data_IF_175909242874
#
_entry.id   IF_175909242874
#
_cell.length_a   1.000
_cell.length_b   1.000
_cell.length_c   1.000
_cell.angle_alpha   90.00
_cell.angle_beta   90.00
_cell.angle_gamma   90.00
#
_symmetry.space_group_name_H-M   'P 1'
#
loop_
_entity.id
_entity.type
_entity.pdbx_description
1 polymer ?
#
# COMPACT_ATOMS: atom_id res chain seq x y z
N UNK A 1 -12.76 -0.72 -16.33
CA UNK A 1 -11.92 -1.11 -17.49
C UNK A 1 -10.95 -0.24 -16.76
N UNK A 2 -9.79 -0.52 -16.57
CA UNK A 2 -9.12 0.13 -15.58
C UNK A 2 -8.02 1.52 -16.74
N UNK A 3 -7.75 1.13 -18.05
CA UNK A 3 -7.07 2.06 -18.95
C UNK A 3 -8.54 3.04 -19.44
N UNK A 4 -8.02 3.85 -19.57
CA UNK A 4 -8.81 4.71 -20.08
C UNK A 4 -9.01 4.95 -22.26
N UNK A 5 -9.53 5.74 -22.32
CA UNK A 5 -9.63 5.05 -23.72
C UNK A 5 -8.86 5.96 -24.83
N UNK A 6 -7.75 7.06 -24.23
CA UNK A 6 -6.81 7.15 -24.97
C UNK A 6 -5.49 6.51 -24.25
N UNK A 7 -5.56 5.82 -23.25
CA UNK A 7 -4.41 4.73 -23.03
C UNK A 7 -4.68 3.77 -24.04
N UNK A 8 -6.25 2.92 -24.00
CA UNK A 8 -6.60 1.98 -24.53
C UNK A 8 -6.11 1.97 -26.48
N UNK A 9 -5.95 3.07 -26.57
CA UNK A 9 -6.06 3.48 -28.02
C UNK A 9 -4.86 3.59 -28.33
N UNK A 10 -3.57 4.28 -27.87
CA UNK A 10 -2.23 3.84 -27.72
C UNK A 10 -1.60 2.46 -27.44
N UNK A 11 -2.40 1.80 -26.74
CA UNK A 11 -1.58 -0.05 -26.26
C UNK A 11 -2.18 -0.14 -27.98
N UNK A 12 -3.31 -0.23 -27.95
CA UNK A 12 -3.56 -0.68 -29.88
C UNK A 12 -2.82 -0.59 -30.90
N UNK A 13 -2.30 0.63 -30.88
CA UNK A 13 -1.35 1.10 -31.84
C UNK A 13 -0.20 0.63 -31.85
N UNK A 14 0.09 -0.02 -31.09
CA UNK A 14 1.32 -0.64 -30.41
C UNK A 14 1.50 -2.12 -30.94
N UNK A 15 0.11 -2.59 -31.23
CA UNK A 15 -0.22 -4.04 -31.04
C UNK A 15 -0.71 -4.82 -30.30
N UNK A 16 -1.09 -3.91 -29.01
CA UNK A 16 -1.87 -4.97 -27.84
C UNK A 16 -3.61 -4.73 -28.44
N UNK A 17 -4.60 -6.38 -28.70
CA UNK A 17 -5.55 -6.50 -28.74
C UNK A 17 -6.74 -6.25 -28.08
N UNK A 18 -7.83 -6.26 -28.13
CA UNK A 18 -8.75 -5.75 -27.25
C UNK A 18 -8.65 -6.66 -25.67
N UNK A 19 -8.49 -8.51 -26.11
CA UNK A 19 -8.31 -9.07 -24.97
C UNK A 19 -7.06 -9.32 -24.60
N UNK A 20 -5.69 -8.29 -25.05
CA UNK A 20 -4.71 -8.33 -23.99
C UNK A 20 -4.95 -7.22 -22.93
N UNK A 21 -6.08 -5.88 -23.49
CA UNK A 21 -5.82 -5.36 -22.32
C UNK A 21 -7.01 -5.23 -21.46
N UNK A 22 -8.13 -6.31 -21.88
CA UNK A 22 -8.79 -7.05 -21.01
C UNK A 22 -8.35 -7.92 -19.80
N UNK A 23 -7.06 -8.71 -20.12
CA UNK A 23 -6.83 -9.45 -19.46
C UNK A 23 -5.23 -8.81 -18.64
N UNK A 24 -4.75 -7.61 -19.21
CA UNK A 24 -3.96 -7.05 -18.14
C UNK A 24 -4.93 -6.23 -17.10
N UNK A 25 -6.35 -5.64 -17.54
CA UNK A 25 -6.77 -4.79 -16.47
C UNK A 25 -7.53 -6.23 -15.10
N UNK A 26 -7.88 -7.36 -15.60
CA UNK A 26 -8.22 -8.33 -14.94
C UNK A 26 -6.63 -8.52 -14.13
N UNK A 27 -5.52 -9.25 -14.78
CA UNK A 27 -4.52 -9.02 -13.94
C UNK A 27 -4.15 -7.73 -12.50
N UNK A 28 -4.50 -6.53 -13.13
CA UNK A 28 -4.14 -5.48 -12.33
C UNK A 28 -5.09 -5.89 -10.76
N UNK A 29 -6.51 -6.10 -11.05
CA UNK A 29 -7.32 -5.78 -10.01
C UNK A 29 -6.98 -7.24 -9.07
N UNK A 30 -6.63 -8.57 -9.65
CA UNK A 30 -6.20 -9.58 -8.53
C UNK A 30 -4.68 -9.12 -8.21
N UNK A 31 -3.77 -8.78 -8.53
CA UNK A 31 -2.32 -8.33 -8.32
C UNK A 31 -3.04 -6.82 -6.32
N UNK A 32 -3.88 -6.19 -6.91
CA UNK A 32 -4.34 -5.49 -5.99
C UNK A 32 -4.43 -5.96 -4.83
N UNK A 33 -4.99 -7.46 -5.29
CA UNK A 33 -6.48 -7.98 -3.87
C UNK A 33 -5.64 -8.60 -3.35
N UNK A 34 -4.33 -9.65 -3.88
CA UNK A 34 -3.28 -10.09 -3.61
C UNK A 34 -1.99 -8.91 -2.25
N UNK A 35 -1.78 -7.99 -2.81
CA UNK A 35 -1.29 -7.13 -2.19
C UNK A 35 -2.01 -6.82 -1.09
N UNK A 36 -3.40 -6.35 -0.84
CA UNK A 36 -3.80 -5.76 0.14
C UNK A 36 -3.83 -7.37 1.20
N UNK A 37 -4.30 -8.11 1.14
CA UNK A 37 -3.81 -9.65 1.52
C UNK A 37 -2.73 -9.65 2.12
N UNK A 38 -1.46 -9.34 1.46
CA UNK A 38 -0.49 -9.70 2.14
C UNK A 38 -0.07 -8.26 3.20
N UNK A 39 -0.81 -6.89 2.82
CA UNK A 39 -0.28 -6.24 3.71
C UNK A 39 -0.98 -6.21 5.52
N UNK A 40 -2.44 -6.96 4.76
CA UNK A 40 -2.96 -7.38 6.46
C UNK A 40 -2.19 -8.00 6.98
N UNK A 41 -1.59 -9.13 6.16
CA UNK A 41 -1.12 -10.59 6.81
C UNK A 41 0.16 -9.81 7.63
N UNK A 42 1.04 -8.87 7.15
CA UNK A 42 1.89 -8.12 7.81
C UNK A 42 1.67 -7.76 8.86
N UNK A 43 1.09 -6.82 9.15
CA UNK A 43 0.54 -5.85 10.08
C UNK A 43 -0.36 -6.97 11.42
N UNK A 44 -1.21 -7.94 10.79
CA UNK A 44 -1.81 -9.16 11.78
C UNK A 44 -0.35 -10.16 12.19
N UNK A 45 1.09 -10.06 11.69
CA UNK A 45 1.61 -10.96 12.25
C UNK A 45 2.75 -9.83 12.96
N UNK A 46 2.75 -8.44 12.54
CA UNK A 46 3.69 -7.45 13.38
C UNK A 46 2.90 -7.01 14.40
N UNK A 47 2.49 -7.45 15.55
CA UNK A 47 1.75 -6.35 16.96
C UNK A 47 2.73 -5.44 17.43
N UNK A 48 3.88 -4.69 16.29
CA UNK A 48 4.80 -3.43 16.70
C UNK A 48 5.70 -3.60 15.01
N UNK A 49 5.56 -2.23 14.90
CA UNK A 49 6.57 -2.06 13.38
C UNK A 49 6.93 -0.70 13.81
N UNK A 50 8.11 -0.63 13.25
CA UNK A 50 9.12 0.81 13.16
C UNK A 50 8.26 1.42 11.65
N UNK A 51 8.80 3.00 12.09
CA UNK A 51 8.37 3.67 10.38
C UNK A 51 9.24 4.48 10.54
N UNK A 52 9.31 4.77 8.66
CA UNK A 52 10.44 6.12 8.59
C UNK A 52 9.49 7.71 8.60
N UNK A 53 8.15 7.99 9.52
CA UNK A 53 7.57 8.89 9.68
C UNK A 53 8.15 10.00 10.65
N UNK A 54 8.26 11.12 10.09
CA UNK A 54 8.35 12.19 10.68
C UNK A 54 7.46 12.26 11.71
N UNK A 55 7.80 12.25 12.96
CA UNK A 55 6.90 12.65 13.82
C UNK A 55 6.97 13.83 14.66
N UNK A 56 6.54 15.25 14.47
CA UNK A 56 6.68 16.29 14.77
C UNK A 56 6.62 16.10 16.67
N UNK A 57 6.80 15.41 17.36
CA UNK A 57 7.17 14.81 18.75
C UNK A 57 8.12 13.45 19.08
N UNK A 58 8.32 13.14 18.05
CA UNK A 58 9.45 11.76 18.08
C UNK A 58 10.66 12.36 18.09
N UNK A 59 12.07 11.77 18.82
CA UNK A 59 13.12 12.35 18.14
C UNK A 59 13.87 10.93 18.02
N UNK A 60 13.08 10.39 17.36
CA UNK A 60 13.71 8.23 17.21
C UNK A 60 13.48 8.66 15.45
N UNK A 61 14.44 8.37 15.07
CA UNK A 61 14.78 8.13 13.46
C UNK A 61 13.80 7.44 12.72
N UNK A 62 13.67 6.02 13.42
CA UNK A 62 12.42 5.29 13.34
C UNK A 62 11.39 5.06 14.33
N UNK A 63 10.39 6.25 14.47
CA UNK A 63 9.00 5.86 15.38
C UNK A 63 8.70 4.29 15.40
N UNK A 64 8.19 3.82 16.96
CA UNK A 64 7.71 2.50 16.55
C UNK A 64 6.33 2.64 16.88
N UNK A 65 5.21 1.98 16.29
CA UNK A 65 4.14 1.84 16.16
C UNK A 65 3.63 0.76 16.64
N UNK A 66 2.90 0.37 18.19
CA UNK A 66 2.19 -0.61 18.33
C UNK A 66 0.68 -0.58 17.12
N UNK A 67 0.50 -1.89 16.90
CA UNK A 67 0.07 -2.23 15.64
C UNK A 67 -1.85 -2.65 16.19
N UNK A 68 -3.09 -2.57 15.68
CA UNK A 68 -4.11 -3.07 16.60
C UNK A 68 -4.69 -3.44 15.56
N UNK A 69 -4.68 -2.93 13.99
CA UNK A 69 -5.48 -3.96 12.61
C UNK A 69 -5.09 -3.19 11.38
N UNK A 70 -4.82 -3.63 10.70
CA UNK A 70 -4.83 -2.82 9.51
C UNK A 70 -6.56 -3.53 8.40
N UNK A 71 -6.91 -2.52 8.50
CA UNK A 71 -8.62 -2.88 7.40
C UNK A 71 -8.36 -2.62 6.36
N UNK A 72 -8.75 -3.23 4.80
CA UNK A 72 -8.49 -2.61 3.65
C UNK A 72 -9.27 -3.50 3.01
N UNK A 73 -9.52 -2.40 1.44
CA UNK A 73 -10.72 -2.22 0.68
C UNK A 73 -10.17 -2.17 -0.76
N UNK A 74 -10.81 -3.07 -1.57
CA UNK A 74 -9.82 -3.28 -2.85
C UNK A 74 -10.99 -2.77 -4.11
N UNK A 75 -11.40 -1.54 -4.95
CA UNK A 75 -12.08 -1.84 -5.85
C UNK A 75 -11.25 -1.45 -6.94
N UNK A 76 -10.95 -2.52 -8.24
CA UNK A 76 -10.44 -2.54 -9.47
C UNK A 76 -8.89 -2.39 -9.10
N UNK A 77 -8.27 -0.92 -9.40
CA UNK A 77 -7.11 -0.87 -9.44
C UNK A 77 -6.56 0.31 -7.96
N UNK A 78 -7.69 0.33 -7.57
CA UNK A 78 -7.67 1.18 -6.03
C UNK A 78 -7.49 0.33 -4.87
N UNK A 79 -6.77 0.59 -3.99
CA UNK A 79 -6.69 0.11 -2.41
C UNK A 79 -6.79 1.34 -1.66
N UNK A 80 -7.65 0.64 -0.98
CA UNK A 80 -8.33 1.58 0.54
C UNK A 80 -8.17 0.97 2.06
N UNK A 81 -8.01 2.22 2.85
CA UNK A 81 -8.28 1.37 4.39
C UNK A 81 -7.92 2.19 5.56
N UNK A 82 -7.56 1.82 6.95
CA UNK A 82 -7.88 2.32 8.25
C UNK A 82 -6.61 1.54 8.68
N UNK A 83 -5.60 1.69 8.67
CA UNK A 83 -4.83 1.41 9.62
C UNK A 83 -4.68 2.18 11.33
N UNK A 84 -5.04 0.63 12.40
CA UNK A 84 -5.52 1.27 13.75
C UNK A 84 -3.70 1.06 14.54
N UNK A 85 -3.20 1.84 15.26
CA UNK A 85 -2.66 1.64 16.62
C UNK A 85 -3.19 2.04 17.99
N UNK A 86 -2.56 1.38 18.66
CA UNK A 86 -2.63 1.46 20.26
C UNK A 86 -3.62 2.77 20.47
N UNK A 87 -2.92 3.97 20.15
CA UNK A 87 -3.55 5.07 20.61
C UNK A 87 -4.14 6.16 19.43
N UNK A 88 -4.24 5.88 17.98
CA UNK A 88 -4.23 6.56 17.14
C UNK A 88 -4.90 5.60 16.07
N UNK A 89 -5.52 6.02 14.93
CA UNK A 89 -5.79 5.18 13.70
C UNK A 89 -5.15 6.79 12.47
N UNK A 90 -5.33 6.15 10.74
CA UNK A 90 -5.35 6.75 9.93
C UNK A 90 -5.49 5.87 8.82
N UNK A 91 -6.43 6.96 7.92
CA UNK A 91 -6.39 6.87 6.74
C UNK A 91 -5.43 5.69 5.84
N UNK A 92 -5.50 5.10 4.86
CA UNK A 92 -4.17 4.38 4.35
C UNK A 92 -4.40 4.19 2.76
N UNK A 93 -3.95 4.81 2.01
CA UNK A 93 -4.12 4.23 0.41
C UNK A 93 -2.75 3.25 -0.26
N UNK A 94 -2.70 3.44 -1.75
CA UNK A 94 -1.90 2.58 -2.11
C UNK A 94 -0.58 1.49 -1.85
N UNK A 95 -1.48 0.50 -0.54
CA UNK A 95 -0.35 -0.20 -0.33
C UNK A 95 0.60 -1.21 -1.19
N UNK A 96 1.51 -0.96 -0.74
CA UNK A 96 2.30 -2.30 -1.49
C UNK A 96 3.99 -2.91 -0.85
N UNK A 97 4.23 -4.63 -1.19
CA UNK A 97 4.97 -4.93 -0.54
C UNK A 97 6.30 -4.52 -1.11
N UNK A 98 7.63 -4.36 -0.26
CA UNK A 98 8.70 -4.05 -1.09
C UNK A 98 9.81 -5.22 -0.67
N UNK A 99 11.16 -5.35 -1.64
CA UNK A 99 11.86 -6.56 -2.26
C UNK A 99 12.55 -7.15 -0.37
N UNK A 100 12.79 -6.32 0.06
CA UNK A 100 13.54 -5.70 1.69
C UNK A 100 12.57 -6.20 2.74
N UNK A 101 11.30 -6.65 2.78
CA UNK A 101 9.87 -7.35 3.50
C UNK A 101 9.35 -6.07 3.89
N UNK A 102 9.93 -4.76 3.81
CA UNK A 102 9.51 -3.83 4.47
C UNK A 102 7.73 -3.54 3.24
N UNK A 103 6.82 -2.85 4.30
CA UNK A 103 5.84 -2.22 3.24
C UNK A 103 6.01 -0.97 3.47
N UNK A 104 4.86 -0.50 2.27
CA UNK A 104 4.88 1.41 1.94
C UNK A 104 3.28 1.49 2.03
N UNK A 105 2.89 2.30 2.59
CA UNK A 105 1.73 3.56 2.54
C UNK A 105 1.58 4.62 2.33
N UNK A 106 0.54 4.67 1.44
CA UNK A 106 0.15 6.61 1.32
C UNK A 106 -0.41 6.60 2.32
N UNK A 107 -0.11 7.99 3.35
CA UNK A 107 -1.00 8.00 4.69
C UNK A 107 -1.65 9.46 4.40
N UNK A 108 -2.97 9.54 4.62
CA UNK A 108 -3.98 10.16 4.45
C UNK A 108 -3.85 11.52 4.52
N UNK A 109 -4.64 12.62 4.85
CA UNK A 109 -4.66 13.99 4.64
C UNK A 109 -3.98 14.78 6.28
N UNK A 110 -4.13 13.81 7.28
CA UNK A 110 -3.39 14.38 8.26
C UNK A 110 -1.75 14.34 8.34
N UNK A 111 -1.01 13.21 7.70
CA UNK A 111 0.24 12.91 7.47
C UNK A 111 1.02 13.47 6.27
N UNK A 112 -0.20 13.14 4.66
CA UNK A 112 -0.04 13.37 3.75
C UNK A 112 1.52 13.49 2.97
N UNK A 113 1.73 11.31 3.71
CA UNK A 113 3.04 10.96 3.15
C UNK A 113 3.04 10.01 2.90
N UNK A 114 4.26 9.43 2.04
CA UNK A 114 4.07 7.98 1.57
C UNK A 114 5.17 7.41 2.48
N UNK A 115 4.79 6.49 3.19
CA UNK A 115 5.57 5.94 5.00
C UNK A 115 5.32 4.63 4.70
N UNK A 116 7.23 4.07 4.91
CA UNK A 116 7.69 2.60 5.12
C UNK A 116 7.10 2.24 6.35
N UNK A 117 6.95 0.59 6.50
CA UNK A 117 6.78 0.21 7.89
C UNK A 117 7.68 -1.05 7.95
N UNK A 118 8.65 -1.42 8.67
CA UNK A 118 9.09 -2.64 8.89
C UNK A 118 9.13 -3.02 10.54
N UNK A 119 9.02 -4.65 10.04
CA UNK A 119 9.18 -5.07 11.56
C UNK A 119 10.65 -5.15 12.29
N UNK A 120 11.42 -4.42 11.62
CA UNK A 120 12.59 -4.16 12.40
C UNK A 120 13.10 -2.55 11.97
N UNK A 121 13.97 -2.10 12.98
CA UNK A 121 14.46 -0.41 12.09
C UNK A 121 15.66 -0.89 11.55
N UNK A 122 16.55 -1.86 10.83
CA UNK A 122 17.76 -2.40 10.40
C UNK A 122 17.08 -2.25 8.84
N UNK A 123 15.86 -2.79 8.33
CA UNK A 123 15.30 -2.77 7.50
C UNK A 123 15.21 -1.29 6.87
N UNK A 124 14.91 -0.32 7.64
CA UNK A 124 14.77 1.22 7.07
C UNK A 124 15.73 2.18 7.31
N UNK A 125 17.18 1.08 7.15
CA UNK A 125 18.18 2.04 7.26
C UNK A 125 19.32 2.44 6.18
#
# INVERSE_FOLDING_TARGET
>A
MHFDQRTQRALRDVGLETDDLQAASEAIVEAVAEDAAALEAFFDEHGTVYSDMDMAHSRAEFPEHAVESLDLTTHADEMRGWLRFDTWGVYVEDGRLLDDGSVELTLGPTIHDRVRFAADRETLR
#
